data_IF_105316469294
#
_entry.id   IF_105316469294
#
_cell.length_a   1.000
_cell.length_b   1.000
_cell.length_c   1.000
_cell.angle_alpha   90.00
_cell.angle_beta   90.00
_cell.angle_gamma   90.00
#
_symmetry.space_group_name_H-M   'P 1'
#
loop_
_entity.id
_entity.type
_entity.pdbx_description
1 polymer ?
#
# COMPACT_ATOMS: atom_id res chain seq x y z
N UNK A 1 31.83 -2.62 19.45
CA UNK A 1 31.36 -2.78 17.74
C UNK A 1 30.05 -3.74 17.83
N UNK A 2 29.09 -3.31 16.68
CA UNK A 2 28.36 -3.83 15.98
C UNK A 2 26.68 -3.13 15.73
N UNK A 3 26.84 -2.12 15.50
CA UNK A 3 25.34 -1.46 15.60
C UNK A 3 24.50 -2.36 14.66
N UNK A 4 23.77 -2.79 14.98
CA UNK A 4 22.58 -3.68 14.25
C UNK A 4 21.84 -2.67 13.75
N UNK A 5 21.92 -2.44 12.47
CA UNK A 5 21.25 -1.68 11.56
C UNK A 5 19.56 -2.69 11.38
N UNK A 6 18.94 -2.45 11.93
CA UNK A 6 17.46 -3.11 11.77
C UNK A 6 17.56 -2.32 10.00
N UNK A 7 17.39 -3.41 9.42
CA UNK A 7 17.30 -3.63 8.02
C UNK A 7 15.85 -3.94 7.21
N UNK A 8 15.13 -4.22 8.44
CA UNK A 8 13.50 -4.92 8.44
C UNK A 8 13.23 -3.85 7.44
N UNK A 9 12.40 -4.54 6.56
CA UNK A 9 11.56 -3.37 5.54
C UNK A 9 10.55 -2.75 6.44
N UNK A 10 10.76 -1.47 6.25
CA UNK A 10 9.49 -0.68 6.92
C UNK A 10 8.44 -1.23 5.87
N UNK A 11 7.32 -2.19 6.73
CA UNK A 11 6.67 -2.42 6.01
C UNK A 11 5.39 -1.35 6.64
N UNK A 12 4.89 -0.81 5.90
CA UNK A 12 3.65 0.26 5.96
C UNK A 12 2.22 -0.20 5.98
N UNK A 13 1.43 -0.53 7.09
CA UNK A 13 0.23 -0.44 7.15
C UNK A 13 -0.51 0.33 6.66
N UNK A 14 -1.27 0.29 5.92
CA UNK A 14 -2.16 1.17 5.08
C UNK A 14 -3.55 0.80 5.50
N UNK A 15 -4.17 1.70 5.58
CA UNK A 15 -5.76 1.75 5.80
C UNK A 15 -7.05 1.51 4.94
N UNK A 16 -6.48 1.75 3.49
CA UNK A 16 -6.92 2.35 2.42
C UNK A 16 -6.28 2.51 1.44
N UNK A 17 -6.49 2.27 -0.16
CA UNK A 17 -6.36 3.25 -1.61
C UNK A 17 -7.32 3.83 -1.87
N UNK A 18 -6.61 4.28 -2.71
CA UNK A 18 -7.54 5.23 -3.82
C UNK A 18 -7.33 4.91 -5.43
N UNK A 19 -8.09 4.74 -5.87
CA UNK A 19 -8.10 4.34 -7.43
C UNK A 19 -7.76 5.55 -8.65
N UNK A 20 -7.96 5.52 -9.78
CA UNK A 20 -7.83 6.48 -10.48
C UNK A 20 -9.02 7.71 -11.07
N UNK A 21 -9.98 6.89 -10.44
CA UNK A 21 -11.33 7.46 -10.67
C UNK A 21 -11.83 8.44 -8.75
N UNK A 22 -10.37 8.43 -8.46
CA UNK A 22 -10.73 9.07 -6.45
C UNK A 22 -11.49 7.98 -5.69
N UNK A 23 -12.21 6.87 -6.21
CA UNK A 23 -12.81 5.83 -5.10
C UNK A 23 -11.82 5.24 -4.05
N UNK A 24 -12.17 5.09 -2.60
CA UNK A 24 -11.82 4.86 -1.62
C UNK A 24 -11.52 3.50 -1.76
N UNK A 25 -11.03 2.62 -1.41
CA UNK A 25 -11.11 0.79 -1.16
C UNK A 25 -10.88 0.85 0.56
N UNK A 26 -10.99 0.13 0.65
CA UNK A 26 -10.22 -0.75 2.23
C UNK A 26 -9.54 -1.68 1.54
N UNK A 27 -8.56 -1.56 2.42
CA UNK A 27 -7.74 -2.21 1.93
C UNK A 27 -6.52 -2.73 3.02
N UNK A 28 -5.75 -3.86 3.29
CA UNK A 28 -4.66 -4.13 4.39
C UNK A 28 -3.36 -4.47 3.46
N UNK A 29 -2.58 -4.58 4.31
CA UNK A 29 -0.83 -5.54 3.83
C UNK A 29 -1.35 -6.75 4.38
N UNK A 30 -0.58 -7.59 4.23
CA UNK A 30 -0.56 -9.26 4.77
C UNK A 30 1.19 -8.95 4.88
N UNK A 31 1.09 -10.60 6.00
CA UNK A 31 2.16 -9.92 6.86
C UNK A 31 3.61 -10.42 5.74
N UNK A 32 3.59 -10.77 4.36
CA UNK A 32 4.47 -10.83 3.17
C UNK A 32 4.67 -9.36 2.49
N UNK A 33 3.64 -7.86 2.81
CA UNK A 33 3.75 -7.07 2.17
C UNK A 33 2.57 -7.33 1.17
N UNK A 34 1.88 -7.95 1.02
CA UNK A 34 1.13 -7.81 -0.23
C UNK A 34 -0.32 -7.16 -0.37
N UNK A 35 -0.54 -6.27 -1.04
CA UNK A 35 -1.99 -4.95 -1.08
C UNK A 35 -3.42 -6.11 -1.27
N UNK A 36 -3.94 -6.43 -0.22
CA UNK A 36 -5.33 -7.02 -0.04
C UNK A 36 -6.41 -5.84 -0.01
N UNK A 37 -7.71 -5.81 -1.05
CA UNK A 37 -8.81 -4.98 -1.20
C UNK A 37 -10.12 -5.92 0.11
N UNK A 38 -10.07 -5.36 0.74
CA UNK A 38 -11.81 -5.74 1.39
C UNK A 38 -12.78 -6.04 0.38
N UNK A 39 -13.61 -7.02 0.90
CA UNK A 39 -14.73 -7.14 0.23
C UNK A 39 -15.51 -7.38 -1.30
N UNK A 40 -14.02 -7.74 -2.06
CA UNK A 40 -14.50 -8.43 -3.33
C UNK A 40 -14.64 -9.82 -3.46
N UNK A 41 -15.78 -9.60 -4.01
CA UNK A 41 -16.27 -11.05 -4.23
C UNK A 41 -15.59 -11.62 -5.71
N UNK A 42 -14.65 -10.82 -6.48
CA UNK A 42 -14.21 -10.91 -7.66
C UNK A 42 -12.73 -10.47 -7.59
N UNK A 43 -11.63 -11.31 -8.92
CA UNK A 43 -10.58 -10.43 -8.84
C UNK A 43 -10.73 -9.10 -9.49
N UNK A 44 -10.50 -7.90 -8.76
CA UNK A 44 -10.42 -6.79 -9.23
C UNK A 44 -8.94 -6.21 -9.03
N UNK A 45 -8.29 -5.80 -10.37
CA UNK A 45 -7.44 -5.41 -10.41
C UNK A 45 -7.44 -3.50 -10.24
N UNK A 46 -6.59 -2.99 -9.04
CA UNK A 46 -7.35 -1.74 -8.70
C UNK A 46 -5.74 -1.09 -8.86
N UNK A 47 -5.83 0.44 -10.11
CA UNK A 47 -4.36 0.94 -10.12
C UNK A 47 -4.60 1.95 -8.74
N UNK A 48 -3.50 1.98 -7.88
CA UNK A 48 -3.66 2.76 -6.90
C UNK A 48 -2.97 3.96 -7.51
N UNK A 49 -3.22 5.58 -7.13
CA UNK A 49 -2.73 6.69 -7.11
C UNK A 49 -2.25 7.09 -6.35
N UNK A 50 -3.01 7.29 -4.80
CA UNK A 50 -2.66 7.21 -3.88
C UNK A 50 -3.18 6.55 -2.32
N UNK A 51 -2.15 6.55 -1.36
CA UNK A 51 -2.90 5.69 -0.11
C UNK A 51 -2.98 6.60 1.03
N UNK A 52 -3.85 6.14 1.89
CA UNK A 52 -4.12 6.66 2.92
C UNK A 52 -3.31 5.81 4.44
N UNK A 53 -2.57 6.84 4.77
CA UNK A 53 -1.57 6.10 6.66
C UNK A 53 -1.75 7.23 7.56
N UNK A 54 -2.49 6.29 8.19
CA UNK A 54 -3.25 7.39 9.56
C UNK A 54 -4.42 8.18 8.98
N UNK A 55 -3.32 9.61 9.25
CA UNK A 55 -4.45 10.35 8.81
C UNK A 55 -4.08 11.90 7.53
N UNK A 56 -3.05 11.21 6.43
CA UNK A 56 -2.38 11.53 5.80
C UNK A 56 -2.69 10.73 4.20
N UNK A 57 -2.75 11.51 3.36
CA UNK A 57 -3.36 11.39 1.79
C UNK A 57 -1.59 11.27 1.64
N UNK A 58 -0.89 10.20 0.67
CA UNK A 58 0.20 10.16 -0.12
C UNK A 58 -0.12 9.48 -1.35
N UNK A 59 0.69 10.43 -2.16
CA UNK A 59 1.32 10.04 -3.43
C UNK A 59 1.53 7.96 -3.31
N UNK A 60 1.07 7.76 -4.03
CA UNK A 60 1.50 6.28 -4.34
C UNK A 60 1.54 5.47 -5.88
N UNK A 61 1.99 4.96 -6.48
CA UNK A 61 2.29 4.22 -7.50
C UNK A 61 2.79 2.96 -7.87
N UNK A 62 2.05 2.13 -8.01
CA UNK A 62 2.78 0.26 -8.12
C UNK A 62 3.49 0.65 -9.69
N UNK A 63 4.67 0.19 -8.83
CA UNK A 63 6.01 -0.49 -9.87
C UNK A 63 5.68 -1.69 -10.67
N UNK A 64 6.28 -1.79 -12.19
CA UNK A 64 6.57 -2.79 -12.93
C UNK A 64 6.60 -4.29 -12.32
N UNK A 65 7.24 -4.25 -10.98
CA UNK A 65 7.38 -5.44 -10.30
C UNK A 65 6.29 -5.86 -9.56
N UNK A 66 5.14 -4.81 -9.48
CA UNK A 66 3.93 -4.92 -8.23
C UNK A 66 4.19 -4.38 -6.63
N UNK A 67 5.54 -4.00 -6.69
CA UNK A 67 5.47 -2.93 -5.91
C UNK A 67 5.10 -1.96 -5.62
N UNK A 68 4.54 -1.70 -4.48
CA UNK A 68 3.60 0.11 -4.30
C UNK A 68 5.07 0.61 -3.58
N UNK A 69 4.95 1.88 -4.34
CA UNK A 69 6.07 2.99 -4.03
C UNK A 69 4.75 4.38 -3.65
N UNK A 70 5.61 4.64 -2.29
CA UNK A 70 5.03 6.00 -1.94
C UNK A 70 6.10 6.91 -1.78
N UNK A 71 5.34 7.97 -2.20
CA UNK A 71 6.12 9.38 -1.84
C UNK A 71 5.34 10.70 -1.33
N UNK A 72 6.49 10.88 -0.35
CA UNK A 72 5.87 11.69 1.36
C UNK A 72 6.64 13.13 1.21
#
# INVERSE_FOLDING_TARGET
MGWLWDSSPRVIEFDAVIDEDGTIWNAFTDDDGVLWIEDLDESLSVRVTGVIVGNQILDAWVLDDGTLRIAG
#
